data_IF_588971788449
#
_entry.id   IF_588971788449
#
_cell.length_a   1.000
_cell.length_b   1.000
_cell.length_c   1.000
_cell.angle_alpha   90.00
_cell.angle_beta   90.00
_cell.angle_gamma   90.00
#
_symmetry.space_group_name_H-M   'P 1'
#
loop_
_entity.id
_entity.type
_entity.pdbx_description
1 polymer ?
#
# COMPACT_ATOMS: atom_id res chain seq x y z
N UNK A 1 -24.08 17.68 26.79
CA UNK A 1 -22.58 16.69 26.67
C UNK A 1 -21.86 17.07 27.56
N UNK A 2 -20.96 16.16 28.40
CA UNK A 2 -20.27 16.57 29.01
C UNK A 2 -18.88 17.22 28.10
N UNK A 3 -18.62 18.35 28.79
CA UNK A 3 -17.01 18.84 28.32
C UNK A 3 -16.19 17.99 27.64
N UNK A 4 -15.97 16.61 28.60
CA UNK A 4 -15.36 15.97 27.80
C UNK A 4 -15.33 15.14 26.72
N UNK A 5 -16.89 15.27 26.54
CA UNK A 5 -16.85 14.24 25.06
C UNK A 5 -16.98 15.37 23.93
N UNK A 6 -16.63 16.52 24.23
CA UNK A 6 -16.21 17.50 23.39
C UNK A 6 -14.86 17.29 22.71
N UNK A 7 -14.55 17.46 23.70
CA UNK A 7 -12.89 17.50 23.75
C UNK A 7 -11.91 16.42 23.38
N UNK A 8 -12.47 15.15 23.68
CA UNK A 8 -12.60 13.95 22.95
C UNK A 8 -12.30 13.66 21.38
N UNK A 9 -13.84 14.65 20.91
CA UNK A 9 -14.07 14.63 19.09
C UNK A 9 -13.99 15.77 18.56
N UNK A 10 -13.26 16.82 19.34
CA UNK A 10 -12.50 17.62 18.61
C UNK A 10 -11.35 17.65 17.49
N UNK A 11 -10.39 17.22 18.31
CA UNK A 11 -8.88 16.69 17.15
C UNK A 11 -10.01 16.02 16.00
N UNK A 12 -10.39 14.98 16.17
CA UNK A 12 -10.66 14.46 15.05
C UNK A 12 -11.55 15.06 14.29
N UNK A 13 -12.25 15.54 14.47
CA UNK A 13 -13.07 16.34 13.73
C UNK A 13 -12.30 17.72 12.61
N UNK A 14 -11.27 18.09 13.75
CA UNK A 14 -10.16 18.57 12.86
C UNK A 14 -9.84 18.14 11.82
N UNK A 15 -8.95 16.94 12.03
CA UNK A 15 -8.23 16.07 10.83
C UNK A 15 -8.38 15.54 10.43
N UNK A 16 -10.48 15.46 9.95
CA UNK A 16 -11.15 15.00 9.43
C UNK A 16 -11.23 15.37 8.18
N UNK A 17 -11.26 16.49 7.80
CA UNK A 17 -10.92 16.95 5.95
C UNK A 17 -9.32 16.65 5.78
N UNK A 18 -8.72 16.88 6.28
CA UNK A 18 -6.87 16.20 6.02
C UNK A 18 -6.97 14.92 5.74
N UNK A 19 -7.42 13.88 6.79
CA UNK A 19 -7.42 12.37 6.74
C UNK A 19 -8.42 12.19 5.50
N UNK A 20 -9.79 12.84 5.39
CA UNK A 20 -10.43 12.57 4.28
C UNK A 20 -9.67 12.41 2.61
N UNK A 21 -9.17 14.02 2.57
CA UNK A 21 -7.98 14.07 1.45
C UNK A 21 -7.00 13.18 1.61
N UNK A 22 -5.96 13.07 2.18
CA UNK A 22 -5.37 11.59 1.81
C UNK A 22 -5.66 10.38 1.78
N UNK A 23 -6.85 10.19 2.46
CA UNK A 23 -7.32 8.39 2.20
C UNK A 23 -7.97 8.66 0.68
N UNK A 24 -8.77 9.89 -0.12
CA UNK A 24 -9.52 9.39 -1.26
C UNK A 24 -8.14 9.54 -2.09
N UNK A 25 -7.12 10.93 -1.65
CA UNK A 25 -6.24 10.64 -2.80
C UNK A 25 -5.14 9.29 -2.69
N UNK A 26 -5.32 8.84 -1.89
CA UNK A 26 -4.29 6.87 -1.93
C UNK A 26 -5.16 6.45 -2.42
N UNK A 27 -6.46 6.01 -1.67
CA UNK A 27 -7.53 4.88 -1.89
C UNK A 27 -7.61 5.13 -3.34
N UNK A 28 -8.11 5.78 -3.76
CA UNK A 28 -9.13 6.07 -5.35
C UNK A 28 -8.04 5.09 -6.70
N UNK A 29 -6.74 6.04 -6.62
CA UNK A 29 -6.18 5.13 -7.37
C UNK A 29 -5.80 3.66 -6.90
N UNK A 30 -5.37 3.26 -5.49
CA UNK A 30 -5.27 1.83 -5.31
C UNK A 30 -6.48 1.12 -6.12
N UNK A 31 -7.56 1.49 -5.40
CA UNK A 31 -8.76 0.87 -5.91
C UNK A 31 -8.83 0.74 -7.74
N UNK A 32 -8.07 1.66 -8.37
CA UNK A 32 -8.23 1.26 -9.87
C UNK A 32 -7.32 0.29 -10.12
N UNK A 33 -6.33 0.31 -9.66
CA UNK A 33 -5.45 -0.56 -9.75
C UNK A 33 -5.88 -2.24 -9.19
N UNK A 34 -6.67 -2.01 -8.16
CA UNK A 34 -7.41 -3.70 -7.59
C UNK A 34 -8.53 -3.70 -8.48
N UNK A 35 -9.11 -3.01 -9.11
CA UNK A 35 -10.59 -3.34 -10.13
C UNK A 35 -9.20 -4.02 -11.73
N UNK A 36 -8.40 -3.11 -12.05
CA UNK A 36 -7.78 -3.46 -13.28
C UNK A 36 -6.67 -4.83 -13.42
N UNK A 37 -6.42 -5.43 -11.82
CA UNK A 37 -6.14 -6.29 -11.98
C UNK A 37 -6.77 -7.61 -12.14
N UNK A 38 -8.07 -7.49 -12.18
CA UNK A 38 -9.12 -8.36 -12.48
C UNK A 38 -9.47 -8.82 -14.11
N UNK A 39 -8.62 -6.76 -14.68
CA UNK A 39 -9.11 -7.67 -16.16
C UNK A 39 -8.17 -8.29 -16.85
N UNK A 40 -8.57 -8.87 -18.06
CA UNK A 40 -7.06 -9.49 -18.99
C UNK A 40 -6.47 -8.57 -20.25
N UNK A 41 -5.31 -8.99 -20.64
CA UNK A 41 -4.98 -7.94 -21.16
C UNK A 41 -4.81 -8.94 -22.82
N UNK A 42 -6.15 -8.53 -23.43
CA UNK A 42 -5.46 -9.10 -25.02
C UNK A 42 -4.39 -9.67 -25.41
N UNK A 43 -3.63 -10.19 -26.55
CA UNK A 43 -2.69 -10.48 -26.88
C UNK A 43 -2.34 -9.14 -28.24
N UNK A 44 -3.23 -8.08 -28.84
CA UNK A 44 -3.35 -7.26 -29.14
C UNK A 44 -2.91 -5.87 -28.02
N UNK A 45 -2.92 -6.09 -26.86
CA UNK A 45 -3.03 -5.33 -25.66
C UNK A 45 -3.93 -4.48 -25.43
N UNK A 46 -5.13 -4.92 -26.13
CA UNK A 46 -6.57 -3.99 -25.53
C UNK A 46 -7.00 -4.83 -24.35
N UNK A 47 -7.43 -4.21 -22.92
CA UNK A 47 -8.10 -4.97 -22.00
C UNK A 47 -9.25 -4.94 -22.49
N UNK A 48 -9.60 -6.58 -22.07
CA UNK A 48 -10.93 -7.03 -21.45
C UNK A 48 -11.13 -7.14 -20.49
N UNK A 49 -12.39 -6.39 -20.20
CA UNK A 49 -13.31 -6.08 -18.81
C UNK A 49 -13.69 -7.47 -18.37
N UNK A 50 -13.29 -7.84 -17.30
CA UNK A 50 -14.68 -8.76 -16.74
C UNK A 50 -13.71 -9.20 -15.07
N UNK A 51 -14.34 -10.19 -14.77
CA UNK A 51 -13.54 -10.47 -13.20
C UNK A 51 -13.08 -11.78 -13.58
N UNK A 52 -11.82 -11.82 -13.44
CA UNK A 52 -10.76 -13.07 -13.85
C UNK A 52 -9.67 -13.06 -12.94
N UNK A 53 -9.56 -14.57 -12.47
CA UNK A 53 -8.17 -14.66 -11.56
C UNK A 53 -6.96 -15.13 -12.40
N UNK A 54 -6.92 -15.14 -13.23
CA UNK A 54 -5.64 -15.77 -14.04
C UNK A 54 -4.75 -14.77 -14.14
N UNK A 55 -4.59 -13.64 -13.49
CA UNK A 55 -3.68 -12.56 -13.45
C UNK A 55 -3.10 -12.92 -11.72
N UNK A 56 -4.29 -13.31 -11.00
CA UNK A 56 -3.68 -13.69 -9.34
C UNK A 56 -2.93 -15.10 -9.47
N UNK A 57 -3.73 -16.24 -10.08
CA UNK A 57 -2.39 -17.20 -10.21
C UNK A 57 -1.31 -16.94 -10.79
N UNK A 58 -0.82 -16.62 -11.61
CA UNK A 58 0.22 -16.32 -12.30
C UNK A 58 0.81 -15.30 -11.04
N UNK A 59 0.75 -14.25 -10.80
CA UNK A 59 1.55 -13.16 -9.91
C UNK A 59 1.81 -14.36 -8.57
N UNK A 60 1.13 -15.65 -8.13
CA UNK A 60 1.29 -16.15 -7.03
C UNK A 60 2.16 -17.97 -7.60
N UNK A 61 2.19 -18.05 -8.63
CA UNK A 61 2.25 -19.57 -8.84
C UNK A 61 3.38 -19.02 -10.09
N UNK A 62 3.72 -17.76 -10.77
CA UNK A 62 5.05 -18.13 -11.68
C UNK A 62 6.00 -17.75 -10.96
N UNK A 63 7.10 -18.65 -11.13
CA UNK A 63 8.32 -18.55 -10.24
C UNK A 63 8.85 -16.96 -10.94
N UNK A 64 8.95 -16.60 -11.90
CA UNK A 64 9.32 -15.41 -12.55
C UNK A 64 9.22 -13.93 -11.36
N UNK A 65 7.14 -13.99 -11.13
CA UNK A 65 7.31 -13.08 -10.01
C UNK A 65 7.54 -13.31 -9.02
N UNK A 66 7.17 -14.93 -8.19
CA UNK A 66 8.12 -14.86 -6.92
C UNK A 66 9.29 -14.54 -6.90
N UNK A 67 10.04 -14.94 -7.68
CA UNK A 67 11.52 -14.49 -7.25
C UNK A 67 11.44 -13.23 -6.95
N UNK A 68 11.01 -12.46 -8.05
CA UNK A 68 10.79 -10.75 -7.98
C UNK A 68 10.58 -10.29 -6.44
N UNK A 69 9.73 -10.83 -6.28
CA UNK A 69 8.82 -10.61 -4.75
C UNK A 69 9.84 -10.99 -3.41
N UNK A 70 10.19 -11.97 -3.90
CA UNK A 70 10.87 -12.44 -2.39
C UNK A 70 12.56 -11.78 -2.60
N UNK A 71 13.00 -11.50 -3.56
CA UNK A 71 13.99 -10.62 -3.44
C UNK A 71 13.92 -9.27 -3.16
N UNK A 72 12.81 -9.00 -3.84
CA UNK A 72 12.51 -7.15 -3.21
C UNK A 72 12.61 -7.15 -1.50
N UNK A 73 11.47 -8.33 -1.07
CA UNK A 73 10.90 -7.99 -0.03
C UNK A 73 12.98 -8.42 0.91
N UNK A 74 13.01 -9.48 0.55
CA UNK A 74 14.55 -9.68 1.04
C UNK A 74 15.63 -8.67 1.14
N UNK A 75 15.75 -7.56 0.10
CA UNK A 75 16.00 -6.13 -0.21
C UNK A 75 15.84 -5.05 0.79
N UNK A 76 14.46 -5.15 1.19
CA UNK A 76 13.75 -4.19 1.99
C UNK A 76 14.10 -4.70 3.25
N UNK A 77 13.96 -5.89 3.87
CA UNK A 77 14.15 -6.29 5.24
C UNK A 77 15.93 -5.94 5.59
N UNK A 78 16.37 -6.16 4.73
CA UNK A 78 17.82 -6.28 5.17
C UNK A 78 18.49 -4.43 5.02
N UNK A 79 17.74 -3.95 4.18
CA UNK A 79 18.07 -2.72 4.15
C UNK A 79 17.65 -1.97 5.79
N UNK A 80 15.86 -2.51 5.59
CA UNK A 80 15.42 -1.60 6.75
C UNK A 80 16.59 -1.89 8.37
N UNK A 81 16.78 -2.98 8.62
CA UNK A 81 17.61 -3.23 9.51
C UNK A 81 19.27 -2.91 9.61
N UNK A 82 19.49 -2.66 8.42
CA UNK A 82 20.96 -1.80 8.54
C UNK A 82 20.46 -0.46 8.71
N UNK A 83 19.55 0.10 8.46
CA UNK A 83 19.32 1.92 8.29
C UNK A 83 18.99 1.69 9.97
N UNK A 84 17.86 1.01 10.45
CA UNK A 84 17.79 1.25 11.96
C UNK A 84 18.75 0.91 12.85
N UNK A 85 20.43 0.15 12.47
CA UNK A 85 20.96 -0.44 13.33
C UNK A 85 22.34 0.53 13.17
N UNK A 86 22.13 1.52 12.11
CA UNK A 86 22.77 2.66 11.99
C UNK A 86 22.61 4.27 12.09
N UNK A 87 21.33 4.11 12.29
CA UNK A 87 20.76 5.34 12.43
C UNK A 87 20.19 5.31 13.98
N UNK A 88 19.96 4.29 14.69
CA UNK A 88 19.63 4.17 16.27
C UNK A 88 20.81 5.06 16.76
N UNK A 89 21.90 4.37 16.57
CA UNK A 89 23.65 5.31 17.45
C UNK A 89 23.69 7.24 16.97
N UNK A 90 23.47 7.31 15.88
CA UNK A 90 23.23 8.87 15.57
C UNK A 90 21.97 9.42 16.01
N UNK A 91 20.67 8.97 15.91
CA UNK A 91 20.37 9.15 17.08
C UNK A 91 19.74 9.62 18.53
N UNK A 92 21.08 8.54 19.05
CA UNK A 92 21.15 8.53 20.62
C UNK A 92 22.09 9.55 20.67
N UNK A 93 22.95 9.79 20.18
CA UNK A 93 23.91 10.66 20.31
C UNK A 93 23.50 12.37 19.86
N UNK A 94 23.02 12.59 18.96
CA UNK A 94 22.78 13.60 18.71
C UNK A 94 21.31 14.44 19.90
#
# INVERSE_FOLDING_TARGET
MSVEAREARQPWILLSPALGAVALLLLVPLMFIVVYSFWLRSAMGADTVGFYLDNWQKALTDRFYRDILLNTLKIAAITTVICALMGYPAAYFI
#
